data_IF_888164207824
#
_entry.id   IF_888164207824
#
_cell.length_a   1.000
_cell.length_b   1.000
_cell.length_c   1.000
_cell.angle_alpha   90.00
_cell.angle_beta   90.00
_cell.angle_gamma   90.00
#
_symmetry.space_group_name_H-M   'P 1'
#
loop_
_entity.id
_entity.type
_entity.pdbx_description
1 polymer ?
#
# COMPACT_ATOMS: atom_id res chain seq x y z
N UNK A 1 4.77 -36.39 -14.33
CA UNK A 1 5.86 -35.18 -15.52
C UNK A 1 4.81 -34.75 -15.89
N UNK A 2 4.45 -33.35 -16.61
CA UNK A 2 3.83 -32.90 -17.44
C UNK A 2 4.50 -31.14 -17.62
N UNK A 3 5.50 -31.16 -18.11
CA UNK A 3 6.33 -30.14 -18.10
C UNK A 3 5.49 -29.08 -18.80
N UNK A 4 5.31 -27.85 -17.79
CA UNK A 4 4.61 -26.54 -18.57
C UNK A 4 5.32 -25.84 -19.74
N UNK A 5 4.50 -25.99 -20.91
CA UNK A 5 5.22 -24.46 -21.67
C UNK A 5 4.20 -23.16 -20.71
N UNK A 6 5.16 -22.33 -20.83
CA UNK A 6 4.78 -20.49 -20.33
C UNK A 6 4.45 -19.92 -21.53
N UNK A 7 3.17 -19.24 -21.68
CA UNK A 7 2.62 -18.59 -22.96
C UNK A 7 3.21 -17.04 -22.22
N UNK A 8 4.74 -17.24 -23.14
CA UNK A 8 5.05 -15.65 -23.50
C UNK A 8 3.67 -14.59 -23.97
N UNK A 9 3.50 -14.05 -23.03
CA UNK A 9 2.83 -12.71 -24.02
C UNK A 9 3.63 -11.79 -24.80
N UNK A 10 3.08 -11.52 -26.28
CA UNK A 10 3.73 -10.35 -27.06
C UNK A 10 3.98 -9.37 -26.40
N UNK A 11 4.81 -9.10 -26.83
CA UNK A 11 5.32 -7.88 -26.75
C UNK A 11 4.51 -6.56 -27.17
N UNK A 12 4.15 -5.82 -26.67
CA UNK A 12 2.99 -4.39 -27.32
C UNK A 12 3.77 -3.84 -28.44
N UNK A 13 4.97 -4.11 -29.16
CA UNK A 13 5.29 -3.80 -30.24
C UNK A 13 4.97 -4.62 -31.27
N UNK A 14 5.17 -5.85 -30.81
CA UNK A 14 4.42 -7.10 -31.74
C UNK A 14 3.20 -6.85 -31.96
N UNK A 15 2.68 -6.90 -31.37
CA UNK A 15 0.89 -6.61 -31.46
C UNK A 15 0.53 -5.57 -32.84
N UNK A 16 1.34 -4.05 -32.46
CA UNK A 16 0.87 -3.32 -32.95
C UNK A 16 1.55 -3.59 -34.63
N UNK A 17 2.68 -4.69 -34.81
CA UNK A 17 3.11 -4.44 -36.60
C UNK A 17 1.94 -5.91 -36.94
N UNK A 18 1.50 -6.52 -36.00
CA UNK A 18 0.76 -7.92 -36.95
C UNK A 18 -0.68 -6.81 -37.40
N UNK A 19 -1.44 -6.12 -36.33
CA UNK A 19 -2.86 -5.57 -36.96
C UNK A 19 -2.27 -4.24 -38.24
N UNK A 20 -0.76 -3.63 -38.46
CA UNK A 20 -0.77 -2.73 -39.47
C UNK A 20 -0.54 -3.74 -41.26
N UNK A 21 -0.15 -4.64 -41.15
CA UNK A 21 0.38 -5.85 -42.06
C UNK A 21 -1.35 -6.07 -42.45
N UNK A 22 -1.82 -6.68 -41.53
CA UNK A 22 -3.67 -7.00 -42.15
C UNK A 22 -4.23 -5.97 -42.81
N UNK A 23 -4.49 -5.27 -42.69
CA UNK A 23 -5.45 -3.78 -43.11
C UNK A 23 -4.71 -3.07 -44.42
N UNK A 24 -3.56 -3.93 -45.28
CA UNK A 24 -3.49 -3.58 -46.51
C UNK A 24 -4.10 -4.68 -47.51
N UNK A 25 -4.32 -5.75 -47.65
CA UNK A 25 -4.69 -6.67 -48.57
C UNK A 25 -6.48 -6.54 -49.05
N UNK A 26 -6.67 -5.05 -49.00
CA UNK A 26 -8.15 -5.27 -49.34
C UNK A 26 -8.33 -4.00 -50.44
N UNK A 27 -7.24 -3.56 -50.78
CA UNK A 27 -7.70 -2.46 -51.68
C UNK A 27 -6.17 -2.95 -52.68
N UNK A 28 -6.79 -3.36 -53.69
CA UNK A 28 -5.81 -3.57 -54.77
C UNK A 28 -6.66 -2.96 -56.32
N UNK A 29 -6.45 -2.46 -56.67
CA UNK A 29 -7.10 -1.79 -58.06
C UNK A 29 -6.72 -2.22 -59.19
N UNK A 30 -8.08 -2.63 -60.26
CA UNK A 30 -7.77 -3.44 -60.86
C UNK A 30 -6.80 -3.00 -62.10
N UNK A 31 -5.96 -4.05 -62.75
CA UNK A 31 -5.13 -3.01 -63.65
C UNK A 31 -5.38 -3.05 -65.12
N UNK A 32 -5.04 -2.57 -65.97
CA UNK A 32 -5.21 -2.28 -67.54
C UNK A 32 -5.35 -3.33 -68.42
N UNK A 33 -6.60 -3.96 -68.90
CA UNK A 33 -7.35 -4.76 -70.06
C UNK A 33 -6.74 -4.15 -70.95
N UNK A 34 -5.66 -5.21 -71.99
CA UNK A 34 -5.66 -5.26 -72.98
C UNK A 34 -6.71 -5.28 -74.26
N UNK A 35 -5.97 -5.16 -75.88
CA UNK A 35 -7.24 -5.00 -76.93
C UNK A 35 -8.34 -4.12 -77.05
N UNK A 36 -8.15 -3.23 -77.84
CA UNK A 36 -7.67 -3.66 -79.36
C UNK A 36 -7.59 -2.14 -80.42
N UNK A 37 -6.55 -2.22 -80.70
CA UNK A 37 -6.38 -0.81 -82.33
C UNK A 37 -7.79 -0.80 -83.01
N UNK A 38 -7.71 0.34 -83.08
CA UNK A 38 -8.34 1.09 -84.63
C UNK A 38 -7.30 2.11 -85.19
N UNK A 39 -7.35 1.65 -86.78
CA UNK A 39 -6.64 2.58 -87.12
C UNK A 39 -6.94 3.73 -87.80
N UNK A 40 -6.25 4.79 -88.05
CA UNK A 40 -6.68 6.58 -88.11
C UNK A 40 -6.69 6.59 -89.41
N UNK A 41 -7.97 6.69 -89.99
CA UNK A 41 -8.19 7.62 -91.03
C UNK A 41 -8.40 8.79 -90.94
N UNK A 42 -7.17 10.27 -90.98
CA UNK A 42 -7.93 11.30 -91.01
C UNK A 42 -9.11 11.63 -91.83
N UNK A 43 -10.12 12.19 -91.58
CA UNK A 43 -10.59 13.34 -91.91
C UNK A 43 -11.00 14.44 -91.37
N UNK A 44 -9.98 15.18 -91.46
CA UNK A 44 -10.86 16.90 -90.87
C UNK A 44 -12.24 17.70 -91.08
N UNK A 45 -12.97 17.43 -89.90
CA UNK A 45 -14.24 18.51 -90.14
C UNK A 45 -14.16 19.05 -88.94
N UNK A 46 -13.98 20.57 -88.84
CA UNK A 46 -13.67 21.55 -87.53
C UNK A 46 -15.52 21.38 -87.16
N UNK A 47 -15.41 21.68 -85.64
CA UNK A 47 -16.76 21.77 -85.06
C UNK A 47 -17.48 21.02 -84.05
N UNK A 48 -16.82 19.94 -83.41
CA UNK A 48 -17.50 19.10 -82.70
C UNK A 48 -17.13 18.81 -81.21
N UNK A 49 -15.85 19.36 -80.61
CA UNK A 49 -15.15 18.42 -79.58
C UNK A 49 -15.36 19.06 -78.37
N UNK A 50 -16.05 20.39 -78.31
CA UNK A 50 -16.73 21.33 -77.26
C UNK A 50 -17.77 20.72 -76.53
N UNK A 51 -19.03 20.07 -77.33
CA UNK A 51 -19.81 19.34 -76.51
C UNK A 51 -19.44 17.87 -75.34
N UNK A 52 -18.53 17.37 -76.04
CA UNK A 52 -17.87 16.20 -75.23
C UNK A 52 -17.35 16.51 -73.83
N UNK A 53 -16.72 17.08 -73.98
CA UNK A 53 -15.71 18.16 -72.61
C UNK A 53 -16.54 18.59 -72.20
N UNK A 54 -17.77 19.29 -72.27
CA UNK A 54 -19.30 19.50 -71.28
C UNK A 54 -19.40 18.37 -70.47
N UNK A 55 -19.81 17.71 -71.25
CA UNK A 55 -20.63 16.52 -70.58
C UNK A 55 -19.75 15.95 -69.68
N UNK A 56 -18.32 15.72 -69.85
CA UNK A 56 -17.74 15.11 -68.87
C UNK A 56 -17.34 15.83 -67.45
N UNK A 57 -17.24 17.24 -67.73
CA UNK A 57 -17.51 18.11 -66.57
C UNK A 57 -18.72 17.88 -65.88
N UNK A 58 -19.47 17.84 -66.10
CA UNK A 58 -20.76 17.31 -65.62
C UNK A 58 -21.13 16.14 -64.89
N UNK A 59 -20.21 15.05 -65.51
CA UNK A 59 -19.89 13.94 -64.93
C UNK A 59 -19.21 14.17 -63.28
N UNK A 60 -18.06 14.79 -63.83
CA UNK A 60 -17.31 14.82 -62.69
C UNK A 60 -17.95 15.58 -61.21
N UNK A 61 -18.56 16.77 -61.56
CA UNK A 61 -18.65 17.48 -60.50
C UNK A 61 -19.81 16.81 -59.99
N UNK A 62 -20.86 15.46 -60.81
CA UNK A 62 -21.90 15.26 -60.14
C UNK A 62 -21.24 14.09 -59.12
N UNK A 63 -20.27 13.40 -59.41
CA UNK A 63 -19.43 12.59 -58.74
C UNK A 63 -18.89 13.12 -57.82
N UNK A 64 -18.39 14.52 -57.55
CA UNK A 64 -18.15 15.21 -56.50
C UNK A 64 -19.14 15.05 -55.41
N UNK A 65 -20.19 15.85 -55.52
CA UNK A 65 -21.06 15.74 -54.99
C UNK A 65 -21.72 14.81 -54.58
N UNK A 66 -21.49 13.65 -54.82
CA UNK A 66 -22.11 12.08 -54.34
C UNK A 66 -20.95 12.18 -53.42
N UNK A 67 -19.56 11.87 -53.36
CA UNK A 67 -18.39 12.04 -52.44
C UNK A 67 -18.78 13.12 -51.66
N UNK A 68 -19.12 14.32 -51.70
CA UNK A 68 -19.43 15.28 -50.58
C UNK A 68 -20.90 14.62 -49.71
N UNK A 69 -22.00 14.20 -50.16
CA UNK A 69 -23.03 13.92 -49.17
C UNK A 69 -21.78 12.87 -48.50
N UNK A 70 -21.36 11.31 -49.17
CA UNK A 70 -20.47 10.70 -48.41
C UNK A 70 -19.90 10.72 -47.19
N UNK A 71 -19.38 12.01 -47.60
CA UNK A 71 -18.28 12.80 -46.63
C UNK A 71 -19.19 13.20 -45.33
N UNK A 72 -20.36 14.28 -45.86
CA UNK A 72 -21.35 14.73 -44.68
C UNK A 72 -22.07 13.89 -44.07
N UNK A 73 -22.13 12.46 -44.54
CA UNK A 73 -22.65 11.39 -43.60
C UNK A 73 -21.68 10.95 -42.74
N UNK A 74 -20.29 11.18 -43.12
CA UNK A 74 -19.31 10.46 -42.06
C UNK A 74 -18.92 11.71 -40.96
N UNK A 75 -19.08 12.60 -41.70
CA UNK A 75 -18.84 13.78 -40.37
C UNK A 75 -20.23 13.96 -39.27
N UNK A 76 -21.27 13.22 -39.91
CA UNK A 76 -22.37 13.55 -38.72
C UNK A 76 -22.05 12.13 -38.04
N UNK A 77 -21.73 11.20 -38.64
CA UNK A 77 -21.66 10.12 -37.62
C UNK A 77 -20.38 10.78 -36.90
N UNK A 78 -18.81 10.88 -37.09
CA UNK A 78 -18.17 11.22 -36.21
C UNK A 78 -18.58 12.35 -34.71
N UNK A 79 -19.43 13.44 -35.67
CA UNK A 79 -20.05 14.25 -34.62
C UNK A 79 -20.79 13.73 -33.57
N UNK A 80 -21.22 12.50 -33.96
CA UNK A 80 -22.54 11.82 -32.82
C UNK A 80 -21.82 11.30 -31.49
N UNK A 81 -20.55 10.49 -32.50
CA UNK A 81 -19.42 10.16 -31.51
C UNK A 81 -18.78 10.37 -30.48
N UNK A 82 -18.13 11.73 -31.14
CA UNK A 82 -17.22 12.70 -30.11
C UNK A 82 -18.60 13.69 -28.90
N UNK A 83 -19.89 13.74 -29.47
CA UNK A 83 -20.66 14.03 -28.36
C UNK A 83 -20.76 12.64 -27.32
N UNK A 84 -20.87 11.85 -27.95
CA UNK A 84 -20.91 10.07 -26.74
C UNK A 84 -19.78 9.96 -25.99
N UNK A 85 -18.73 10.24 -26.61
CA UNK A 85 -17.16 10.31 -25.83
C UNK A 85 -17.08 11.34 -25.21
N UNK A 86 -17.79 12.64 -25.24
CA UNK A 86 -17.75 13.66 -24.28
C UNK A 86 -18.41 13.69 -23.26
N UNK A 87 -19.33 12.98 -23.33
CA UNK A 87 -20.44 12.73 -21.86
C UNK A 87 -19.87 11.27 -21.45
N UNK A 88 -18.99 10.39 -22.06
CA UNK A 88 -18.59 8.94 -21.13
C UNK A 88 -17.27 10.54 -20.24
N UNK A 89 -16.31 10.91 -20.89
CA UNK A 89 -15.75 11.34 -20.40
C UNK A 89 -16.33 12.06 -19.49
N UNK A 90 -16.83 13.23 -18.93
CA UNK A 90 -17.22 14.18 -17.93
C UNK A 90 -18.18 12.82 -17.16
N UNK A 91 -18.60 11.65 -17.13
CA UNK A 91 -19.11 10.78 -16.31
C UNK A 91 -17.80 10.21 -15.87
N UNK A 92 -16.88 9.95 -16.34
CA UNK A 92 -15.77 9.33 -15.66
C UNK A 92 -15.19 10.49 -14.83
N UNK A 93 -15.06 11.88 -15.08
CA UNK A 93 -14.71 13.24 -14.08
C UNK A 93 -15.31 13.22 -13.06
N UNK A 94 -16.77 12.94 -13.03
CA UNK A 94 -17.47 13.28 -12.34
C UNK A 94 -17.10 11.64 -11.10
N UNK A 95 -17.00 10.36 -11.57
CA UNK A 95 -16.55 9.26 -10.29
C UNK A 95 -15.34 9.36 -9.93
N UNK A 96 -13.86 10.01 -10.76
CA UNK A 96 -13.06 10.06 -10.00
C UNK A 96 -13.03 11.00 -9.10
N UNK A 97 -13.40 12.75 -9.29
CA UNK A 97 -13.93 13.46 -8.22
C UNK A 97 -14.35 12.93 -7.05
N UNK A 98 -15.35 12.17 -7.09
CA UNK A 98 -15.92 11.11 -5.37
C UNK A 98 -15.16 10.09 -5.01
N UNK A 99 -13.67 9.70 -5.80
CA UNK A 99 -13.11 8.45 -5.07
C UNK A 99 -12.64 9.46 -4.93
N UNK A 100 -11.78 10.02 -5.17
CA UNK A 100 -10.83 11.24 -4.65
C UNK A 100 -11.13 11.60 -3.30
N UNK A 101 -12.42 12.13 -3.16
CA UNK A 101 -12.93 12.47 -1.73
C UNK A 101 -12.99 11.71 -0.88
N UNK A 102 -13.55 10.42 -1.70
CA UNK A 102 -13.62 9.09 -0.38
C UNK A 102 -12.41 9.05 0.17
N UNK A 103 -11.05 8.58 -1.24
CA UNK A 103 -9.83 8.51 -0.60
C UNK A 103 -9.08 9.53 0.43
N UNK A 104 -9.53 10.68 0.56
CA UNK A 104 -9.04 11.80 1.24
C UNK A 104 -10.02 11.63 2.82
N UNK A 105 -11.34 11.25 2.46
CA UNK A 105 -12.03 11.19 3.76
C UNK A 105 -11.23 10.18 4.62
N UNK A 106 -11.28 8.70 3.95
CA UNK A 106 -10.33 8.05 4.32
C UNK A 106 -8.98 7.34 4.82
N UNK A 107 -8.37 8.65 4.42
CA UNK A 107 -6.61 8.70 4.65
C UNK A 107 -6.90 9.93 5.97
N UNK A 108 -7.84 10.78 5.96
CA UNK A 108 -7.66 11.79 7.07
C UNK A 108 -8.62 10.52 8.75
N UNK A 109 -9.26 10.04 7.67
CA UNK A 109 -10.18 8.98 9.18
C UNK A 109 -8.93 8.04 9.61
N UNK A 110 -7.95 7.49 8.69
CA UNK A 110 -6.70 6.42 9.19
C UNK A 110 -6.02 7.57 9.79
N UNK A 111 -5.48 8.58 9.71
CA UNK A 111 -4.43 9.36 10.15
C UNK A 111 -4.60 10.55 11.39
N UNK A 112 -6.08 10.09 11.86
CA UNK A 112 -6.52 11.32 12.81
C UNK A 112 -7.10 10.37 13.82
N UNK A 113 -7.92 9.33 13.83
CA UNK A 113 -8.51 8.50 15.09
C UNK A 113 -7.44 7.63 14.93
N UNK A 114 -6.85 6.24 14.41
CA UNK A 114 -6.46 5.45 15.25
C UNK A 114 -4.93 5.56 16.23
N UNK A 115 -4.54 6.61 15.25
CA UNK A 115 -2.94 6.96 15.69
C UNK A 115 -2.87 7.58 17.14
N UNK A 116 -3.79 9.03 17.43
CA UNK A 116 -3.89 9.23 18.43
C UNK A 116 -4.98 8.44 19.63
N UNK A 117 -5.47 7.65 19.35
CA UNK A 117 -5.90 7.32 20.46
C UNK A 117 -5.15 5.95 20.76
N UNK A 118 -4.82 4.83 19.72
CA UNK A 118 -3.66 4.56 19.97
C UNK A 118 -2.60 4.68 21.48
N UNK A 119 -1.99 5.71 20.52
CA UNK A 119 -0.87 6.14 21.31
C UNK A 119 -1.25 6.69 22.94
N UNK A 120 -2.43 7.06 22.87
CA UNK A 120 -2.96 7.27 24.23
C UNK A 120 -3.47 6.18 25.14
N UNK A 121 -3.77 5.34 24.23
CA UNK A 121 -4.11 4.10 25.17
C UNK A 121 -3.10 3.36 25.42
N UNK A 122 -1.38 2.96 24.45
CA UNK A 122 -0.55 2.40 24.79
C UNK A 122 0.09 3.32 25.87
N UNK A 123 0.29 4.74 25.80
CA UNK A 123 0.61 5.51 27.21
C UNK A 123 0.21 5.44 28.36
N UNK A 124 -1.32 5.29 28.29
CA UNK A 124 -2.15 5.06 29.46
C UNK A 124 -2.11 3.03 30.04
N UNK A 125 -1.68 2.40 29.06
CA UNK A 125 -1.18 1.22 29.30
C UNK A 125 0.20 0.91 30.21
N UNK A 126 1.17 1.77 29.56
CA UNK A 126 2.75 1.27 30.54
C UNK A 126 2.49 2.30 31.65
N UNK A 127 1.99 3.48 31.61
CA UNK A 127 1.49 4.16 33.31
C UNK A 127 0.62 2.82 34.14
N UNK A 128 -0.29 2.59 33.69
CA UNK A 128 -0.95 1.50 34.55
C UNK A 128 0.17 -0.04 35.26
N UNK A 129 0.86 -0.45 34.02
CA UNK A 129 1.73 -1.63 33.92
C UNK A 129 2.84 -0.81 35.41
N UNK A 130 3.42 0.45 35.13
CA UNK A 130 4.39 1.06 35.63
C UNK A 130 4.17 1.11 37.20
N UNK A 131 2.82 1.80 37.28
CA UNK A 131 1.75 1.97 38.51
C UNK A 131 1.69 0.67 39.14
N UNK A 132 1.83 -1.01 38.32
CA UNK A 132 1.25 -1.89 39.10
C UNK A 132 2.78 -2.46 39.62
N UNK A 133 3.85 -2.26 38.60
CA UNK A 133 5.19 -2.86 39.14
C UNK A 133 5.65 -1.97 40.20
N UNK A 134 5.37 -0.39 40.17
CA UNK A 134 6.18 0.23 41.02
C UNK A 134 6.56 -0.22 42.50
N UNK A 135 5.70 -1.56 43.18
CA UNK A 135 5.73 -1.48 44.55
C UNK A 135 6.82 -3.20 44.31
N UNK A 136 7.06 -3.05 43.54
CA UNK A 136 7.65 -4.69 43.38
C UNK A 136 9.11 -4.97 42.99
N UNK A 137 10.25 -5.14 43.84
CA UNK A 137 11.72 -5.12 43.51
C UNK A 137 11.84 -6.96 43.46
N UNK A 138 12.93 -6.64 42.43
CA UNK A 138 13.40 -8.15 42.26
C UNK A 138 14.55 -8.19 42.84
N UNK A 139 15.25 -9.52 43.47
CA UNK A 139 16.09 -9.35 43.77
C UNK A 139 17.05 -10.68 43.79
N UNK A 140 18.22 -10.36 42.86
CA UNK A 140 18.67 -11.54 41.89
C UNK A 140 20.40 -11.53 42.71
N UNK A 141 20.81 -13.01 42.50
CA UNK A 141 21.84 -13.36 43.35
C UNK A 141 22.20 -14.04 44.67
N UNK A 142 20.76 -13.86 45.09
CA UNK A 142 20.66 -13.98 46.43
C UNK A 142 21.13 -15.86 46.90
N UNK A 143 21.99 -16.77 47.55
CA UNK A 143 22.52 -18.12 47.54
C UNK A 143 21.01 -18.18 48.32
N UNK A 144 20.84 -19.70 47.36
CA UNK A 144 19.34 -20.19 48.00
C UNK A 144 19.40 -20.64 49.43
N UNK A 145 18.21 -20.75 50.13
CA UNK A 145 18.55 -21.26 51.41
C UNK A 145 19.35 -20.05 52.78
N UNK A 146 19.72 -19.56 52.06
CA UNK A 146 20.35 -18.40 53.05
C UNK A 146 19.05 -17.91 54.21
N UNK A 147 18.26 -17.38 53.47
CA UNK A 147 16.84 -17.13 53.76
C UNK A 147 16.50 -17.49 54.91
N UNK A 148 16.39 -18.85 55.39
CA UNK A 148 16.29 -20.00 56.51
C UNK A 148 14.25 -20.03 55.80
N UNK A 149 13.69 -20.31 56.90
CA UNK A 149 11.89 -20.73 56.48
C UNK A 149 11.16 -19.47 56.28
N UNK A 150 11.48 -17.98 56.52
CA UNK A 150 10.86 -17.08 56.33
C UNK A 150 11.55 -16.22 55.26
N UNK A 151 11.39 -16.17 54.35
CA UNK A 151 12.22 -14.56 53.44
C UNK A 151 12.11 -13.23 54.30
N UNK A 152 10.52 -13.31 54.68
CA UNK A 152 10.58 -12.05 55.01
C UNK A 152 11.19 -11.42 56.46
N UNK A 153 11.70 -12.45 57.45
CA UNK A 153 12.68 -12.15 58.09
C UNK A 153 13.77 -11.70 57.70
N UNK A 154 14.34 -12.21 56.66
CA UNK A 154 15.91 -12.21 55.97
C UNK A 154 15.99 -11.09 55.57
N UNK A 155 14.95 -10.28 54.83
CA UNK A 155 15.12 -9.63 54.14
C UNK A 155 15.06 -8.16 54.81
N UNK A 156 14.00 -7.77 55.87
CA UNK A 156 13.95 -7.23 56.41
C UNK A 156 14.96 -6.57 57.63
N UNK A 157 16.19 -7.76 57.73
CA UNK A 157 16.92 -7.52 58.53
C UNK A 157 18.64 -7.48 57.51
N UNK A 158 18.55 -7.99 56.33
CA UNK A 158 19.99 -7.41 55.53
C UNK A 158 19.75 -6.56 54.73
N UNK A 159 18.31 -5.99 53.81
CA UNK A 159 17.72 -4.55 53.04
C UNK A 159 18.96 -3.69 53.94
N UNK A 160 18.83 -2.74 55.25
CA UNK A 160 18.84 -2.08 55.44
C UNK A 160 20.44 -2.07 56.18
N UNK A 161 21.16 -3.16 56.17
CA UNK A 161 22.55 -3.50 56.32
C UNK A 161 23.38 -3.35 54.89
N UNK A 162 22.96 -4.21 53.96
CA UNK A 162 23.73 -3.65 53.06
C UNK A 162 23.30 -2.41 52.30
N UNK A 163 22.40 -1.31 52.15
CA UNK A 163 21.93 -0.29 51.65
C UNK A 163 22.63 0.83 52.54
N UNK A 164 22.33 0.90 54.04
CA UNK A 164 22.89 1.15 54.86
C UNK A 164 21.55 2.48 55.31
N UNK A 165 20.52 2.39 54.63
CA UNK A 165 18.92 2.79 55.05
C UNK A 165 18.47 2.73 56.39
N UNK A 166 18.01 3.57 57.08
CA UNK A 166 17.39 3.50 57.99
C UNK A 166 15.92 3.62 57.42
N UNK A 167 14.90 2.38 57.16
CA UNK A 167 13.79 2.98 57.38
C UNK A 167 12.60 3.18 58.36
N UNK A 168 11.92 4.38 58.69
CA UNK A 168 10.73 4.57 59.54
C UNK A 168 9.75 5.08 58.24
N UNK A 169 8.55 4.28 58.38
CA UNK A 169 8.42 3.20 59.46
C UNK A 169 9.29 1.84 58.72
N UNK A 170 9.32 0.68 59.89
CA UNK A 170 10.19 -0.48 58.68
C UNK A 170 9.44 -0.90 58.06
N UNK A 171 10.18 -1.82 56.86
CA UNK A 171 9.93 -2.08 55.90
C UNK A 171 8.48 -3.31 55.84
N UNK A 172 7.48 -2.86 55.42
CA UNK A 172 6.37 -3.77 54.85
C UNK A 172 6.20 -4.56 53.68
N UNK A 173 5.85 -5.70 53.85
CA UNK A 173 5.83 -6.34 52.28
C UNK A 173 4.39 -6.67 52.23
N UNK A 174 3.66 -6.59 51.33
CA UNK A 174 2.56 -7.07 50.29
C UNK A 174 2.69 -9.09 50.36
N UNK A 175 3.52 -9.01 49.64
CA UNK A 175 4.15 -10.44 49.50
C UNK A 175 5.36 -10.36 48.90
N UNK A 176 5.88 -11.85 49.44
CA UNK A 176 6.88 -12.36 48.91
C UNK A 176 7.39 -13.97 48.83
N UNK A 177 8.19 -13.96 47.48
CA UNK A 177 8.16 -15.07 46.96
C UNK A 177 9.16 -15.35 45.69
N UNK A 178 9.75 -16.61 45.64
CA UNK A 178 10.67 -17.00 44.76
C UNK A 178 9.75 -17.67 43.22
N UNK A 179 10.32 -16.63 42.34
CA UNK A 179 9.86 -16.90 41.07
C UNK A 179 10.42 -17.60 40.95
N UNK A 180 9.57 -18.88 40.92
CA UNK A 180 9.97 -20.49 40.71
C UNK A 180 9.76 -21.40 42.05
N UNK A 181 9.97 -22.92 41.92
CA UNK A 181 11.00 -23.91 42.82
C UNK A 181 12.09 -23.56 43.41
N UNK A 182 12.45 -23.40 44.44
CA UNK A 182 13.98 -23.48 45.06
C UNK A 182 14.39 -24.73 44.08
N UNK A 183 15.56 -24.01 43.94
CA UNK A 183 17.09 -25.10 42.82
C UNK A 183 18.00 -25.34 44.19
N UNK A 184 18.88 -26.03 44.07
CA UNK A 184 20.01 -26.60 44.63
C UNK A 184 21.01 -25.45 44.82
N UNK A 185 21.09 -25.55 46.18
CA UNK A 185 22.27 -24.77 46.64
C UNK A 185 23.58 -23.81 45.91
N UNK A 186 23.80 -24.88 44.95
CA UNK A 186 25.13 -25.12 44.54
C UNK A 186 24.49 -24.60 42.94
N UNK A 187 23.07 -23.62 42.47
CA UNK A 187 22.87 -23.74 41.24
C UNK A 187 23.82 -22.54 40.94
N UNK A 188 24.45 -22.67 39.95
CA UNK A 188 24.65 -21.23 38.97
C UNK A 188 24.43 -20.20 38.97
N UNK A 189 22.87 -20.35 38.99
CA UNK A 189 21.59 -19.31 39.10
C UNK A 189 21.18 -19.40 39.74
N UNK A 190 20.88 -18.68 40.87
CA UNK A 190 19.82 -18.92 42.33
C UNK A 190 18.96 -18.06 41.70
N UNK A 191 17.60 -18.70 42.28
CA UNK A 191 16.35 -18.18 41.87
C UNK A 191 15.91 -17.01 42.16
N UNK A 192 15.38 -15.59 41.45
CA UNK A 192 15.40 -14.52 41.93
C UNK A 192 13.97 -14.47 42.59
N UNK A 193 14.44 -13.57 43.86
CA UNK A 193 13.32 -13.47 44.86
C UNK A 193 12.55 -11.84 43.96
N UNK A 194 10.85 -11.71 44.25
CA UNK A 194 10.34 -10.80 44.22
C UNK A 194 9.32 -10.34 45.83
N UNK A 195 10.13 -9.05 45.87
CA UNK A 195 9.19 -8.59 46.78
C UNK A 195 8.26 -7.65 46.76
N UNK A 196 7.07 -7.53 47.02
CA UNK A 196 5.82 -6.09 46.72
C UNK A 196 5.73 -5.30 48.07
N UNK A 197 6.19 -4.25 48.30
CA UNK A 197 6.41 -3.40 49.57
C UNK A 197 4.96 -2.72 49.54
N UNK A 198 4.59 -2.55 50.49
CA UNK A 198 3.66 -1.95 51.09
C UNK A 198 3.41 -0.24 51.03
N UNK A 199 4.28 0.19 51.00
CA UNK A 199 4.84 1.58 50.74
C UNK A 199 5.83 1.55 49.09
N UNK A 200 5.39 2.26 48.28
CA UNK A 200 5.97 2.26 46.88
C UNK A 200 7.23 3.31 47.20
N UNK A 201 6.85 4.18 47.95
CA UNK A 201 8.42 5.34 48.37
C UNK A 201 9.80 4.78 48.43
N UNK A 202 9.31 3.90 49.73
CA UNK A 202 10.39 2.88 49.91
C UNK A 202 11.06 1.97 48.93
N UNK A 203 10.32 1.51 47.85
CA UNK A 203 10.84 0.45 47.04
C UNK A 203 11.61 1.62 46.09
N UNK A 204 11.16 2.96 45.59
CA UNK A 204 11.67 3.79 44.77
C UNK A 204 13.38 4.02 45.89
N UNK A 205 13.19 4.49 47.10
CA UNK A 205 13.99 5.02 47.41
C UNK A 205 15.15 3.58 48.11
N UNK A 206 15.13 2.46 47.83
CA UNK A 206 16.25 1.42 47.44
C UNK A 206 16.58 1.44 46.48
N UNK A 207 15.95 1.23 44.95
CA UNK A 207 16.59 1.19 43.85
C UNK A 207 17.44 2.34 43.83
N UNK A 208 16.85 3.40 44.04
CA UNK A 208 17.71 5.07 44.10
C UNK A 208 19.19 4.70 45.10
N UNK A 209 19.18 3.97 45.92
CA UNK A 209 20.49 3.74 46.61
C UNK A 209 20.88 3.10 46.22
N UNK A 210 21.09 1.88 45.89
CA UNK A 210 21.71 0.62 44.97
C UNK A 210 21.72 1.21 43.79
N UNK A 211 21.43 1.53 43.27
CA UNK A 211 21.99 2.80 41.50
C UNK A 211 23.12 3.73 42.00
N UNK A 212 23.01 4.54 43.70
CA UNK A 212 24.12 4.92 43.92
C UNK A 212 24.76 4.46 44.44
N UNK A 213 24.67 3.23 45.33
CA UNK A 213 26.32 2.45 45.56
C UNK A 213 27.04 1.97 44.77
N UNK A 214 26.25 2.07 43.32
CA UNK A 214 27.08 1.02 42.67
C UNK A 214 27.18 -0.88 42.88
N UNK A 215 27.60 -1.31 41.29
CA UNK A 215 27.43 -3.14 41.80
C UNK A 215 28.18 -3.31 43.66
N UNK A 216 27.62 -4.22 44.01
CA UNK A 216 27.83 -4.89 45.25
C UNK A 216 28.96 -6.34 44.78
#
# INVERSE_FOLDING_TARGET
MATGKSGEKPSSKQARQHLFSEALHHFRPPGPSRYAQPTNTLTVTDTAEHGTTMDHILQEITAVGHRMEGMDSIISVLVAETKSIRLDIAGFQTRVSDLEQCVVAVQNHLNTVPDRELLFLCSKLVDLEDKSHRDNIRFIGFPEHVEGAEVQAFLKETLPTLTGISFDPPLEFKRMHHLGPKRAEDSRRPCPIIACLLPHTQARQLISTACSQGPF
#
